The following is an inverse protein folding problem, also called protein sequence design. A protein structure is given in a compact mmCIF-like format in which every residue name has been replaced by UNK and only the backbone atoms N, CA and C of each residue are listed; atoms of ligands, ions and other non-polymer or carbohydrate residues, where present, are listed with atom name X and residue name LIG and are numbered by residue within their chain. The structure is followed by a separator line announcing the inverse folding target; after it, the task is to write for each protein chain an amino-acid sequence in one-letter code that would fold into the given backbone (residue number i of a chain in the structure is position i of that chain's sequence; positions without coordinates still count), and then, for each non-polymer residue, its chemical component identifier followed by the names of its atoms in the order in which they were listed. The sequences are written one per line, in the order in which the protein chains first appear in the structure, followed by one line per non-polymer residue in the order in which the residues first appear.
data_IF_561964161445
#
_entry.id   IF_561964161445
#
_cell.length_a   1.000
_cell.length_b   1.000
_cell.length_c   1.000
_cell.angle_alpha   90.00
_cell.angle_beta   90.00
_cell.angle_gamma   90.00
#
_symmetry.space_group_name_H-M   'P 1'
#
loop_
_entity.id
_entity.type
_entity.pdbx_description
1 polymer ?
#
# COMPACT_ATOMS: atom_id res chain seq x y z
N UNK A 1 18.43 -6.66 -23.44
CA UNK A 1 17.90 -5.89 -22.06
C UNK A 1 18.86 -6.10 -20.78
N UNK A 2 18.78 -5.14 -20.35
CA UNK A 2 19.66 -5.55 -19.12
C UNK A 2 18.44 -5.82 -18.03
N UNK A 3 19.06 -7.04 -17.71
CA UNK A 3 17.98 -7.64 -16.49
C UNK A 3 18.04 -7.01 -14.97
N UNK A 4 18.03 -5.49 -14.91
CA UNK A 4 18.37 -4.44 -13.58
C UNK A 4 18.01 -5.07 -12.42
N UNK A 5 18.40 -6.20 -11.55
CA UNK A 5 17.90 -6.26 -10.30
C UNK A 5 17.67 -5.54 -8.88
N UNK A 6 16.77 -5.66 -8.43
CA UNK A 6 16.61 -4.26 -7.06
C UNK A 6 17.35 -4.38 -6.45
N UNK A 7 18.33 -5.51 -6.35
CA UNK A 7 19.48 -5.76 -4.92
C UNK A 7 20.82 -4.72 -5.95
N UNK A 8 20.59 -4.23 -7.15
CA UNK A 8 21.64 -3.57 -7.38
C UNK A 8 21.68 -2.07 -7.44
N UNK A 9 20.29 -1.97 -6.69
CA UNK A 9 19.94 0.12 -6.30
C UNK A 9 19.43 0.56 -4.73
N UNK A 10 19.14 -0.95 -4.20
CA UNK A 10 18.66 -0.62 -2.81
C UNK A 10 19.37 -2.23 -2.04
N UNK A 11 19.68 -2.21 -0.92
CA UNK A 11 20.12 -2.77 0.11
C UNK A 11 18.76 -3.23 0.68
N UNK A 12 18.73 -4.61 0.90
CA UNK A 12 17.38 -4.97 1.43
C UNK A 12 17.73 -5.95 2.62
N UNK A 13 17.19 -5.52 3.81
CA UNK A 13 17.47 -5.44 4.98
C UNK A 13 16.78 -6.55 5.66
N UNK A 14 15.57 -6.28 5.23
CA UNK A 14 14.60 -7.66 5.81
C UNK A 14 13.82 -7.84 4.88
N UNK A 15 13.11 -8.93 4.79
CA UNK A 15 11.66 -8.86 4.22
C UNK A 15 10.99 -10.13 5.05
N UNK A 16 9.72 -9.50 4.82
CA UNK A 16 8.44 -10.47 5.71
C UNK A 16 7.57 -10.75 5.36
N UNK A 17 7.51 -10.80 4.21
CA UNK A 17 6.80 -11.31 3.53
C UNK A 17 6.87 -12.94 2.71
N UNK A 18 6.05 -13.69 2.18
CA UNK A 18 6.34 -14.77 1.80
C UNK A 18 6.99 -14.87 0.06
N UNK A 19 7.20 -13.64 -0.26
CA UNK A 19 7.27 -12.80 -1.68
C UNK A 19 8.26 -12.66 -1.76
N UNK A 20 9.36 -13.54 -2.81
CA UNK A 20 10.79 -12.65 -3.02
C UNK A 20 10.35 -11.60 -3.31
N UNK A 21 11.70 -10.72 -2.93
CA UNK A 21 11.55 -8.94 -3.06
C UNK A 21 11.79 -8.70 -5.10
N UNK A 22 12.46 -9.46 -5.66
CA UNK A 22 13.17 -9.51 -7.26
C UNK A 22 12.03 -9.89 -7.75
N UNK A 23 11.13 -10.59 -7.15
CA UNK A 23 9.95 -11.39 -8.37
C UNK A 23 8.78 -10.30 -8.20
N UNK A 24 8.54 -9.42 -6.72
CA UNK A 24 7.67 -8.82 -6.14
C UNK A 24 7.83 -7.52 -7.03
N UNK A 25 9.37 -6.98 -7.48
CA UNK A 25 9.38 -5.34 -7.55
C UNK A 25 10.17 -5.31 -8.62
N UNK A 26 9.49 -4.49 -9.19
CA UNK A 26 10.73 -3.95 -10.59
C UNK A 26 10.83 -2.30 -10.82
N UNK A 27 11.87 -2.33 -11.30
CA UNK A 27 12.78 -1.05 -11.63
C UNK A 27 12.12 -0.77 -13.09
N UNK A 28 11.16 -0.04 -13.02
CA UNK A 28 10.82 0.94 -14.33
C UNK A 28 11.02 2.32 -14.52
N UNK A 29 11.31 2.19 -15.90
CA UNK A 29 11.87 3.75 -16.64
C UNK A 29 10.79 4.61 -16.74
N UNK A 30 10.67 5.79 -16.29
CA UNK A 30 9.87 6.97 -16.39
C UNK A 30 10.19 7.59 -17.65
N UNK A 31 8.76 7.82 -18.81
CA UNK A 31 9.07 8.79 -19.53
C UNK A 31 8.50 10.05 -18.99
N UNK A 32 9.16 10.91 -19.81
CA UNK A 32 8.80 12.53 -19.73
C UNK A 32 9.24 12.84 -18.20
N UNK A 33 9.95 12.19 -17.52
CA UNK A 33 10.10 12.91 -16.15
C UNK A 33 11.72 13.32 -15.66
N UNK A 34 11.90 14.56 -15.74
CA UNK A 34 14.03 14.78 -15.97
C UNK A 34 13.89 14.64 -14.22
N UNK A 35 13.40 14.89 -13.03
CA UNK A 35 13.57 15.08 -11.91
C UNK A 35 13.69 13.35 -11.35
N UNK A 36 12.77 12.65 -11.66
CA UNK A 36 13.06 10.97 -11.45
C UNK A 36 12.77 9.74 -12.39
N UNK A 37 14.05 9.71 -13.17
CA UNK A 37 14.02 8.87 -14.46
C UNK A 37 13.45 7.42 -14.19
N UNK A 38 13.25 6.99 -13.11
CA UNK A 38 12.89 5.49 -12.51
C UNK A 38 11.69 5.40 -11.25
N UNK A 39 11.13 4.24 -11.40
CA UNK A 39 10.26 4.31 -10.00
C UNK A 39 10.16 2.63 -9.81
N UNK A 40 9.86 1.94 -8.55
CA UNK A 40 10.10 0.94 -8.17
C UNK A 40 8.50 0.31 -8.50
N UNK A 41 7.99 -0.75 -8.84
CA UNK A 41 6.74 -1.24 -9.14
C UNK A 41 6.68 -2.00 -8.73
N UNK A 42 5.46 -2.14 -7.60
CA UNK A 42 5.21 -3.79 -7.48
C UNK A 42 4.50 -4.31 -8.13
N UNK A 43 5.03 -5.49 -8.22
CA UNK A 43 4.02 -6.56 -9.43
C UNK A 43 2.56 -6.68 -9.26
N UNK A 44 2.65 -7.22 -7.81
CA UNK A 44 1.42 -7.75 -7.40
C UNK A 44 0.63 -6.73 -6.73
N UNK A 45 0.58 -5.70 -6.93
CA UNK A 45 -0.22 -4.25 -6.84
C UNK A 45 -1.38 -4.84 -8.32
N UNK A 46 -1.26 -5.16 -9.32
CA UNK A 46 -1.84 -5.13 -10.12
C UNK A 46 -2.51 -3.94 -10.83
N UNK A 47 -2.35 -2.65 -10.61
CA UNK A 47 -2.30 -1.73 -11.07
C UNK A 47 -1.60 -1.32 -12.85
N UNK A 48 -0.34 -1.96 -12.91
CA UNK A 48 0.92 -1.21 -13.98
C UNK A 48 1.12 -2.65 -14.80
N UNK A 49 0.62 -3.54 -14.24
CA UNK A 49 1.23 -5.37 -14.69
C UNK A 49 -0.19 -5.73 -14.05
N UNK A 50 -1.11 -6.70 -14.77
CA UNK A 50 -2.27 -7.52 -14.71
C UNK A 50 -1.71 -8.41 -13.91
N UNK A 51 -2.47 -8.81 -13.14
CA UNK A 51 -1.77 -10.22 -11.96
C UNK A 51 -3.47 -11.19 -11.58
N UNK A 52 -2.85 -12.07 -11.35
CA UNK A 52 -4.06 -12.80 -10.69
C UNK A 52 -4.46 -12.31 -9.11
N UNK A 53 -5.73 -12.51 -8.89
CA UNK A 53 -6.43 -11.63 -8.06
C UNK A 53 -6.00 -12.75 -6.70
N UNK A 54 -6.12 -13.82 -6.79
CA UNK A 54 -5.59 -14.49 -5.62
C UNK A 54 -4.14 -14.16 -5.08
N UNK A 55 -3.45 -13.96 -5.65
CA UNK A 55 -1.82 -13.63 -5.82
C UNK A 55 -1.98 -12.14 -4.71
N UNK A 56 -2.99 -11.20 -5.13
CA UNK A 56 -3.16 -10.06 -4.99
C UNK A 56 -3.65 -9.83 -3.55
N UNK A 57 -4.74 -11.02 -3.58
CA UNK A 57 -5.11 -10.80 -2.22
C UNK A 57 -4.47 -11.22 -1.21
N UNK A 58 -3.34 -12.91 -1.39
CA UNK A 58 -2.67 -13.09 -0.68
C UNK A 58 -1.67 -12.19 0.06
N UNK A 59 -1.15 -11.25 -1.11
CA UNK A 59 -0.17 -10.21 -0.63
C UNK A 59 -0.97 -8.90 0.10
N UNK A 60 -2.05 -8.98 0.18
CA UNK A 60 -2.83 -7.99 1.12
C UNK A 60 -2.77 -8.88 2.40
N UNK A 61 -3.21 -9.80 2.45
CA UNK A 61 -3.53 -10.56 3.84
C UNK A 61 -1.99 -10.71 4.48
N UNK A 62 -1.16 -10.97 4.00
CA UNK A 62 0.34 -11.08 4.90
C UNK A 62 0.61 -9.43 5.00
N UNK A 63 -0.07 -8.60 4.07
CA UNK A 63 0.27 -6.90 5.09
C UNK A 63 -0.67 -6.69 6.12
N UNK A 64 -1.99 -7.34 6.23
CA UNK A 64 -2.66 -6.87 6.96
C UNK A 64 -2.43 -7.77 8.31
N UNK A 65 -1.70 -8.40 8.11
CA UNK A 65 -1.32 -9.70 9.24
C UNK A 65 -0.25 -8.92 10.09
N UNK A 66 0.68 -8.13 9.14
CA UNK A 66 1.83 -7.52 9.75
C UNK A 66 1.40 -6.38 10.99
N UNK A 67 -0.08 -5.49 9.89
CA UNK A 67 -0.21 -3.85 10.71
C UNK A 67 -1.25 -4.64 11.50
N UNK A 68 -1.96 -5.88 11.59
CA UNK A 68 -2.95 -5.96 12.83
C UNK A 68 -2.24 -6.90 14.01
N UNK A 69 -1.04 -7.36 13.57
CA UNK A 69 -0.40 -7.89 14.37
C UNK A 69 0.37 -6.78 15.65
N UNK A 70 0.96 -5.73 15.02
CA UNK A 70 1.52 -4.61 15.56
C UNK A 70 0.12 -3.58 16.13
N UNK A 71 -0.78 -3.70 15.66
CA UNK A 71 -1.97 -3.42 16.24
C UNK A 71 -2.83 -3.90 17.56
N UNK A 72 -2.90 -5.21 17.36
CA UNK A 72 -3.50 -6.15 18.56
C UNK A 72 -2.69 -5.95 19.73
N UNK A 73 -1.29 -5.45 19.81
CA UNK A 73 -0.43 -5.60 20.77
C UNK A 73 -1.08 -4.21 21.97
N UNK A 74 -1.33 -3.47 21.14
CA UNK A 74 -1.69 -1.91 21.39
C UNK A 74 -2.81 -2.39 21.90
N UNK A 75 -3.44 -1.51 23.15
CA UNK A 75 -4.88 -1.82 24.25
C UNK A 75 -5.83 -1.07 22.88
N UNK A 76 -6.39 -1.05 21.82
CA UNK A 76 -7.08 -0.28 21.20
C UNK A 76 -8.71 -0.43 20.82
N UNK A 77 -9.20 -1.20 22.30
CA UNK A 77 -10.33 -1.40 22.76
C UNK A 77 -11.47 0.01 22.72
N UNK A 78 -12.32 0.14 21.35
CA UNK A 78 -13.62 0.79 21.53
C UNK A 78 -12.52 2.27 20.68
N UNK A 79 -11.74 1.92 19.74
CA UNK A 79 -11.00 3.07 19.19
C UNK A 79 -11.88 3.02 17.62
N UNK A 80 -11.53 4.22 17.10
CA UNK A 80 -11.98 4.34 15.40
C UNK A 80 -10.88 4.20 14.84
N UNK A 81 -10.75 3.56 13.76
CA UNK A 81 -9.75 3.34 12.75
C UNK A 81 -10.03 3.72 11.45
N UNK A 82 -9.07 5.35 10.93
CA UNK A 82 -9.30 5.45 9.60
C UNK A 82 -7.96 5.08 8.95
N UNK A 83 -8.45 4.48 7.67
CA UNK A 83 -7.43 4.13 7.02
C UNK A 83 -7.24 4.80 5.75
N UNK A 84 -6.44 5.64 5.84
CA UNK A 84 -6.03 6.82 4.39
C UNK A 84 -5.47 6.06 3.23
N UNK A 85 -5.79 5.99 1.69
CA UNK A 85 -5.25 5.35 0.73
C UNK A 85 -4.86 6.80 0.34
N UNK A 86 -3.55 6.68 -0.60
CA UNK A 86 -2.87 7.94 -1.70
C UNK A 86 -3.85 7.14 -2.62
N UNK A 87 -4.14 8.87 -3.29
CA UNK A 87 -4.53 8.66 -4.36
C UNK A 87 -3.38 8.87 -5.75
N UNK A 88 -3.51 7.86 -6.86
CA UNK A 88 -4.42 6.62 -6.55
C UNK A 88 -3.88 4.96 -6.53
N UNK A 89 -2.96 5.21 -6.55
CA UNK A 89 -1.98 3.75 -6.53
C UNK A 89 -2.61 3.21 -5.22
N UNK A 90 -2.68 3.53 -3.87
CA UNK A 90 -3.22 2.94 -3.13
C UNK A 90 -5.03 2.61 -2.80
N UNK A 91 -5.67 2.69 -3.85
CA UNK A 91 -6.93 2.78 -3.48
C UNK A 91 -7.51 1.10 -3.48
N UNK A 92 -6.68 0.14 -3.69
CA UNK A 92 -7.21 -1.12 -3.74
C UNK A 92 -6.22 -1.57 -2.46
N UNK A 93 -5.28 -1.09 -1.98
CA UNK A 93 -4.67 -1.43 -0.68
C UNK A 93 -5.35 -0.77 0.54
N UNK A 94 -5.81 0.38 0.53
CA UNK A 94 -6.46 0.66 1.40
C UNK A 94 -8.06 0.48 1.80
N UNK A 95 -8.63 0.24 0.58
CA UNK A 95 -9.77 -0.34 0.96
C UNK A 95 -9.83 -2.27 1.32
N UNK A 96 -8.85 -2.94 0.84
CA UNK A 96 -8.51 -4.00 1.12
C UNK A 96 -8.45 -4.15 2.88
N UNK A 97 -7.13 -3.50 3.24
CA UNK A 97 -6.65 -3.49 4.81
C UNK A 97 -8.23 -2.51 5.37
N UNK A 98 -9.32 -1.85 5.25
CA UNK A 98 -10.03 -1.43 6.00
C UNK A 98 -11.30 -2.69 6.10
N UNK A 99 -11.18 -3.47 4.92
CA UNK A 99 -11.94 -4.43 4.99
C UNK A 99 -12.17 -5.59 5.79
N UNK A 100 -10.76 -5.85 5.75
CA UNK A 100 -10.19 -6.73 6.45
C UNK A 100 -9.92 -6.53 7.90
N UNK A 101 -9.75 -5.36 8.40
CA UNK A 101 -9.83 -4.67 9.46
C UNK A 101 -11.49 -4.96 10.21
N UNK A 102 -12.31 -4.28 9.40
CA UNK A 102 -13.47 -4.67 9.82
C UNK A 102 -14.21 -5.88 9.96
N UNK A 103 -13.21 -6.68 9.01
CA UNK A 103 -13.62 -8.43 9.71
C UNK A 103 -13.33 -9.18 10.54
N UNK A 104 -12.02 -8.28 11.13
CA UNK A 104 -11.21 -8.88 11.67
C UNK A 104 -11.93 -9.03 13.30
N UNK A 105 -12.79 -10.46 13.74
CA UNK A 105 -13.53 -10.32 15.26
C UNK A 105 -12.37 -10.04 16.34
N UNK A 106 -11.07 -10.53 16.32
CA UNK A 106 -9.91 -10.73 17.24
C UNK A 106 -9.72 -8.92 17.56
N UNK A 107 -9.77 -7.72 16.30
CA UNK A 107 -9.31 -6.43 16.71
C UNK A 107 -10.48 -5.93 17.37
N UNK A 108 -10.13 -5.29 18.74
CA UNK A 108 -11.31 -4.24 19.72
C UNK A 108 -11.17 -3.10 19.10
N UNK A 109 -11.90 -2.82 17.94
CA UNK A 109 -12.12 -1.74 17.41
C UNK A 109 -13.08 -1.84 17.48
N UNK A 110 -14.22 -0.22 17.87
CA UNK A 110 -15.33 0.17 17.32
C UNK A 110 -16.47 0.14 15.82
N UNK A 111 -14.92 0.53 14.74
CA UNK A 111 -15.49 1.37 13.49
C UNK A 111 -14.31 1.49 13.17
N UNK A 112 -14.47 0.74 11.42
CA UNK A 112 -13.31 1.57 10.54
C UNK A 112 -13.69 1.94 9.76
N UNK A 113 -13.48 2.87 9.00
CA UNK A 113 -13.58 3.76 7.75
C UNK A 113 -12.22 3.70 6.95
N UNK A 114 -12.54 3.87 5.49
CA UNK A 114 -11.33 4.23 4.41
C UNK A 114 -11.73 5.63 3.36
N UNK A 115 -10.93 6.26 3.24
CA UNK A 115 -10.84 7.25 2.56
C UNK A 115 -9.37 7.64 1.79
N UNK A 116 -9.94 7.92 0.67
CA UNK A 116 -8.91 8.32 -0.24
C UNK A 116 -8.77 9.70 -0.28
N UNK A 117 -7.14 10.09 -0.85
CA UNK A 117 -7.19 11.17 -0.82
C UNK A 117 -7.42 11.50 -2.52
N UNK A 118 -7.39 13.26 -2.80
CA UNK A 118 -7.45 13.91 -3.95
C UNK A 118 -6.37 14.27 -4.58
N UNK A 119 -6.51 14.21 -5.89
CA UNK A 119 -5.74 15.49 -6.53
C UNK A 119 -6.41 16.87 -6.72
N UNK A 120 -7.48 16.34 -6.36
CA UNK A 120 -8.30 17.58 -7.53
C UNK A 120 -8.80 18.50 -6.35
N UNK A 121 -9.51 19.67 -6.53
CA UNK A 121 -9.50 20.63 -5.61
C UNK A 121 -11.02 20.50 -5.61
N UNK A 122 -11.54 20.31 -4.49
CA UNK A 122 -13.20 20.73 -4.01
C UNK A 122 -13.35 21.63 -3.52
N UNK A 123 -15.08 22.55 -4.34
CA UNK A 123 -15.43 23.58 -3.54
C UNK A 123 -16.36 23.24 -2.06
N UNK A 124 -15.25 22.22 -1.09
CA UNK A 124 -15.34 21.90 0.26
C UNK A 124 -14.35 22.66 1.15
N UNK A 125 -15.21 22.17 2.90
CA UNK A 125 -14.17 22.28 3.48
C UNK A 125 -12.89 21.58 3.54
N UNK A 126 -11.51 22.22 3.07
CA UNK A 126 -10.36 21.27 3.32
C UNK A 126 -10.24 21.17 5.10
N UNK A 127 -10.03 20.11 5.07
CA UNK A 127 -9.81 19.26 6.55
C UNK A 127 -8.11 19.10 7.12
N UNK A 128 -7.43 19.05 5.90
CA UNK A 128 -6.08 18.44 5.93
C UNK A 128 -5.39 18.88 4.43
N UNK A 129 -4.47 18.90 4.38
CA UNK A 129 -3.77 18.73 2.87
C UNK A 129 -2.10 18.55 3.16
N UNK A 130 -1.47 17.83 2.45
CA UNK A 130 -0.33 17.58 2.41
C UNK A 130 0.50 17.26 0.84
N UNK A 131 1.78 18.82 0.69
CA UNK A 131 2.70 18.19 -0.61
C UNK A 131 3.83 16.31 -0.62
N UNK A 132 3.54 15.82 -1.81
CA UNK A 132 4.34 14.95 -2.19
C UNK A 132 5.74 15.53 -3.51
N UNK A 133 7.07 15.91 -2.62
CA UNK A 133 7.92 15.63 -3.04
C UNK A 133 8.03 14.63 -4.40
N UNK A 134 7.69 15.05 -5.49
CA UNK A 134 7.98 13.75 -7.05
C UNK A 134 9.62 14.43 -7.66
#
# INVERSE_FOLDING_TARGET
MYNLKVADFVDIKQNLSSFDVEDMVHICKRKNNAKRQYLFVNRYQGKHIPEDPATISRLYVELFEQIGYEFAKEKHKGEKVLIVGFAETATAIGETMASLMYYATELPVEFVAYMQTSREEYDCKKLFDFSEEH
#
